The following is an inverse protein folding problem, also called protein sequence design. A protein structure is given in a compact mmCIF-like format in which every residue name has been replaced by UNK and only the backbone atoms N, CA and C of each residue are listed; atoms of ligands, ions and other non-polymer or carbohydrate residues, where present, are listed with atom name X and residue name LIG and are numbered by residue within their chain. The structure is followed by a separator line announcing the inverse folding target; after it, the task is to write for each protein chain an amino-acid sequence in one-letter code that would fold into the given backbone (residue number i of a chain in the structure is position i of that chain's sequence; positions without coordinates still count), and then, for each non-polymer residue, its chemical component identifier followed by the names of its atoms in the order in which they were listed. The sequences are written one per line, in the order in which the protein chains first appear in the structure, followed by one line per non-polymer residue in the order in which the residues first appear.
data_IF_085500103601
#
_entry.id   IF_085500103601
#
_cell.length_a   1.000
_cell.length_b   1.000
_cell.length_c   1.000
_cell.angle_alpha   90.00
_cell.angle_beta   90.00
_cell.angle_gamma   90.00
#
_symmetry.space_group_name_H-M   'P 1'
#
loop_
_entity.id
_entity.type
_entity.pdbx_description
1 polymer ?
#
# COMPACT_ATOMS: atom_id res chain seq x y z
N UNK A 1 -1.17 9.53 -13.51
CA UNK A 1 -1.23 9.32 -12.01
C UNK A 1 0.33 8.37 -11.47
N UNK A 2 0.04 7.08 -12.14
CA UNK A 2 1.18 6.42 -11.78
C UNK A 2 2.56 7.06 -11.28
N UNK A 3 3.20 7.21 -12.55
CA UNK A 3 4.63 7.52 -13.07
C UNK A 3 4.60 8.79 -11.63
N UNK A 4 4.02 9.68 -11.24
CA UNK A 4 4.32 11.08 -9.95
C UNK A 4 4.18 9.96 -8.89
N UNK A 5 3.26 8.87 -8.84
CA UNK A 5 3.44 8.20 -7.28
C UNK A 5 4.85 7.31 -7.03
N UNK A 6 5.29 7.12 -8.36
CA UNK A 6 7.05 6.69 -7.64
C UNK A 6 7.58 7.47 -7.63
N UNK A 7 7.60 8.56 -8.49
CA UNK A 7 8.59 9.79 -8.24
C UNK A 7 8.43 10.66 -6.77
N UNK A 8 6.95 10.37 -6.55
CA UNK A 8 6.48 10.40 -4.52
C UNK A 8 7.23 9.71 -3.86
N UNK A 9 7.26 8.13 -4.17
CA UNK A 9 7.70 7.13 -3.53
C UNK A 9 9.06 7.31 -3.10
N UNK A 10 10.22 8.17 -3.67
CA UNK A 10 11.27 7.83 -3.34
C UNK A 10 11.63 9.31 -2.60
N UNK A 11 10.72 9.84 -2.10
CA UNK A 11 10.42 11.42 -1.29
C UNK A 11 10.48 10.57 0.71
N UNK A 12 11.04 11.94 1.45
CA UNK A 12 10.98 11.17 2.33
C UNK A 12 9.44 12.00 3.39
N UNK A 13 8.82 12.02 2.33
CA UNK A 13 7.38 12.86 2.66
C UNK A 13 6.37 11.98 3.34
N UNK A 14 5.85 11.97 4.75
CA UNK A 14 5.24 11.46 5.51
C UNK A 14 4.02 11.85 5.21
N UNK A 15 3.39 13.10 4.78
CA UNK A 15 1.90 13.64 4.18
C UNK A 15 1.53 13.81 3.17
N UNK A 16 0.93 12.93 1.99
CA UNK A 16 0.45 13.57 0.90
C UNK A 16 -0.94 13.71 0.86
N UNK A 17 -1.11 15.64 0.78
CA UNK A 17 -2.33 15.52 0.34
C UNK A 17 -2.84 16.25 -1.14
N UNK A 18 -3.66 15.45 -1.58
CA UNK A 18 -4.46 15.67 -2.85
C UNK A 18 -5.47 15.85 -2.86
N UNK A 19 -6.11 17.48 -2.59
CA UNK A 19 -7.80 17.47 -2.03
C UNK A 19 -7.78 18.41 -3.11
N UNK A 20 -9.47 18.54 -4.08
CA UNK A 20 -10.09 18.73 -4.84
C UNK A 20 -9.26 18.99 -6.33
N UNK A 21 -8.95 17.46 -6.52
CA UNK A 21 -8.21 17.68 -7.50
C UNK A 21 -8.46 16.83 -8.92
N UNK A 22 -9.86 16.59 -8.59
CA UNK A 22 -10.93 15.66 -9.43
C UNK A 22 -10.30 14.24 -9.72
N UNK A 23 -9.76 13.36 -8.85
CA UNK A 23 -9.11 12.49 -8.62
C UNK A 23 -10.31 11.21 -8.74
N UNK A 24 -10.32 10.72 -9.37
CA UNK A 24 -11.85 9.38 -9.31
C UNK A 24 -11.09 8.15 -9.21
N UNK A 25 -11.94 7.24 -8.83
CA UNK A 25 -11.60 5.95 -7.96
C UNK A 25 -10.50 5.15 -8.72
N UNK A 26 -10.16 4.92 -9.98
CA UNK A 26 -8.97 4.44 -10.05
C UNK A 26 -7.77 4.77 -10.47
N UNK A 27 -7.96 6.20 -10.32
CA UNK A 27 -6.76 7.48 -10.58
C UNK A 27 -6.08 6.80 -8.78
N UNK A 28 -7.33 6.74 -7.95
CA UNK A 28 -6.72 6.82 -6.52
C UNK A 28 -5.91 5.41 -6.25
N UNK A 29 -6.56 4.72 -6.94
CA UNK A 29 -6.20 3.20 -7.03
C UNK A 29 -4.50 3.18 -7.32
N UNK A 30 -3.98 3.45 -8.42
CA UNK A 30 -3.21 3.93 -9.04
C UNK A 30 -2.28 4.43 -8.71
N UNK A 31 -2.51 5.58 -7.85
CA UNK A 31 -1.59 6.58 -7.03
C UNK A 31 -1.49 5.24 -5.79
N UNK A 32 -2.47 4.50 -5.10
CA UNK A 32 -1.85 4.17 -3.83
C UNK A 32 -0.94 3.04 -4.18
N UNK A 33 -1.15 2.51 -5.05
CA UNK A 33 -0.20 1.29 -5.27
C UNK A 33 1.31 1.75 -6.08
N UNK A 34 1.55 2.72 -6.48
CA UNK A 34 2.48 3.77 -6.68
C UNK A 34 3.28 3.89 -5.98
N UNK A 35 2.39 4.65 -4.32
CA UNK A 35 3.28 4.84 -3.21
C UNK A 35 4.07 3.49 -2.31
N UNK A 36 3.47 2.59 -2.88
CA UNK A 36 3.91 1.19 -1.90
C UNK A 36 5.57 1.13 -1.88
N UNK A 37 5.89 0.67 -0.60
CA UNK A 37 7.24 1.13 -0.33
C UNK A 37 7.48 2.89 0.07
N UNK A 38 7.05 3.36 -0.21
CA UNK A 38 7.06 4.75 0.35
C UNK A 38 6.99 5.43 1.89
N UNK A 39 7.58 6.52 2.24
CA UNK A 39 7.58 6.56 3.43
C UNK A 39 6.22 7.84 3.72
N UNK A 40 5.40 7.56 3.01
CA UNK A 40 3.89 8.28 3.35
C UNK A 40 2.97 7.50 4.51
N UNK A 41 3.02 8.31 5.35
CA UNK A 41 2.04 7.57 6.43
C UNK A 41 0.68 8.13 6.72
N UNK A 42 0.48 9.56 5.70
CA UNK A 42 -0.85 9.97 5.87
C UNK A 42 -1.42 10.19 4.09
N UNK A 43 -2.59 9.91 3.82
CA UNK A 43 -2.90 10.49 2.92
C UNK A 43 -4.22 10.41 2.30
N UNK A 44 -4.38 11.88 2.26
CA UNK A 44 -5.39 13.21 1.95
C UNK A 44 -6.01 13.19 0.98
N UNK A 45 -6.97 12.72 0.58
CA UNK A 45 -7.48 12.68 -1.06
C UNK A 45 -9.44 13.58 -0.66
N UNK A 46 -9.18 14.30 0.10
CA UNK A 46 -10.77 14.99 0.28
C UNK A 46 -11.52 16.15 -0.76
N UNK A 47 -12.48 15.96 -1.14
CA UNK A 47 -13.02 16.77 -2.16
C UNK A 47 -12.61 16.27 -3.75
N UNK A 48 -12.65 15.24 -3.79
CA UNK A 48 -12.74 13.85 -5.14
C UNK A 48 -13.41 13.97 -5.66
N UNK A 49 -14.70 13.96 -5.64
CA UNK A 49 -16.16 13.36 -5.67
C UNK A 49 -15.97 11.48 -6.40
N UNK A 50 -15.13 11.01 -4.85
CA UNK A 50 -14.98 9.47 -5.16
C UNK A 50 -16.25 8.82 -5.00
N UNK A 51 -16.77 8.19 -5.29
CA UNK A 51 -17.89 6.73 -5.07
C UNK A 51 -17.66 6.06 -4.54
N UNK A 52 -17.62 5.83 -3.51
CA UNK A 52 -17.20 4.19 -2.80
C UNK A 52 -17.48 3.43 -3.10
N UNK A 53 -19.03 3.09 -4.04
CA UNK A 53 -19.47 1.53 -4.45
C UNK A 53 -18.06 1.01 -5.67
N UNK A 54 -17.73 2.38 -6.49
CA UNK A 54 -16.89 2.45 -7.35
C UNK A 54 -15.39 1.60 -6.63
N UNK A 55 -14.79 2.08 -5.35
CA UNK A 55 -13.80 1.95 -4.80
C UNK A 55 -14.12 0.10 -4.82
N UNK A 56 -15.21 -0.39 -4.07
CA UNK A 56 -15.94 -1.58 -3.42
C UNK A 56 -15.96 -2.50 -4.96
N UNK A 57 -16.21 -2.06 -6.18
CA UNK A 57 -16.58 -2.97 -7.25
C UNK A 57 -15.10 -3.45 -7.83
N UNK A 58 -14.27 -2.58 -7.72
CA UNK A 58 -12.35 -2.53 -7.59
C UNK A 58 -11.60 -3.83 -7.66
N UNK A 59 -12.13 -3.99 -6.00
CA UNK A 59 -11.44 -4.94 -5.05
C UNK A 59 -9.73 -4.80 -5.52
N UNK A 60 -9.11 -4.26 -6.22
CA UNK A 60 -7.98 -3.30 -6.56
C UNK A 60 -7.74 -2.42 -5.38
N UNK A 61 -8.62 -1.73 -5.46
CA UNK A 61 -8.54 -0.50 -3.99
C UNK A 61 -8.00 -1.12 -2.71
N UNK A 62 -8.43 -1.80 -2.32
CA UNK A 62 -8.14 -2.44 -1.16
C UNK A 62 -6.72 -3.21 -0.96
N UNK A 63 -6.29 -4.37 -2.27
CA UNK A 63 -5.19 -5.36 -2.14
C UNK A 63 -4.12 -3.62 -2.35
N UNK A 64 -4.41 -2.44 -2.86
CA UNK A 64 -3.49 -1.11 -2.80
C UNK A 64 -3.06 -0.88 -1.57
N UNK A 65 -4.23 -0.75 -0.77
CA UNK A 65 -3.84 -0.17 0.54
C UNK A 65 -3.37 -0.82 1.44
N UNK A 66 -3.59 -2.32 1.33
CA UNK A 66 -2.87 -3.38 2.15
C UNK A 66 -1.16 -3.80 1.40
N UNK A 67 -0.73 -3.00 0.44
CA UNK A 67 0.57 -3.33 0.53
C UNK A 67 1.63 -2.01 0.68
N UNK A 68 0.80 -0.90 1.24
CA UNK A 68 1.60 0.55 1.60
C UNK A 68 1.59 0.44 3.33
N UNK A 69 2.00 1.29 3.52
CA UNK A 69 2.88 1.43 4.91
C UNK A 69 1.23 2.54 5.72
N UNK A 70 0.35 2.90 4.56
CA UNK A 70 -0.12 3.97 5.03
C UNK A 70 -1.28 3.61 6.21
N UNK A 71 -0.97 4.89 7.39
CA UNK A 71 -1.71 4.80 8.48
C UNK A 71 -3.05 5.39 9.05
N UNK A 72 -3.64 6.70 7.96
CA UNK A 72 -4.44 7.41 7.62
C UNK A 72 -4.78 7.70 6.47
N UNK A 73 -6.26 7.26 6.04
CA UNK A 73 -6.67 7.66 4.77
C UNK A 73 -7.63 8.21 4.81
N UNK A 74 -7.46 9.55 4.37
CA UNK A 74 -8.97 10.42 4.38
C UNK A 74 -9.57 10.60 2.76
N UNK A 75 -10.54 9.85 2.64
CA UNK A 75 -11.44 9.95 1.45
C UNK A 75 -12.72 10.60 1.75
N UNK A 76 -12.73 11.89 1.55
CA UNK A 76 -14.15 12.30 1.95
C UNK A 76 -15.22 11.84 0.71
N UNK A 77 -16.20 11.43 1.44
CA UNK A 77 -17.21 10.44 0.45
C UNK A 77 -17.46 8.94 0.67
N UNK A 78 -17.05 8.64 1.50
CA UNK A 78 -17.01 7.08 2.32
C UNK A 78 -16.73 7.61 4.06
N UNK A 79 -17.96 8.68 4.38
CA UNK A 79 -18.40 8.89 5.58
C UNK A 79 -19.49 7.89 6.16
N UNK A 80 -19.64 7.03 5.24
CA UNK A 80 -20.90 6.38 5.95
C UNK A 80 -19.95 5.10 6.49
N UNK A 81 -19.61 4.92 7.96
CA UNK A 81 -19.14 4.25 8.60
C UNK A 81 -20.14 2.67 8.17
N UNK A 82 -20.89 2.54 7.95
CA UNK A 82 -22.01 1.51 7.79
C UNK A 82 -21.28 0.87 6.51
N UNK A 83 -20.91 1.32 5.11
CA UNK A 83 -20.34 0.62 4.42
C UNK A 83 -18.94 -0.59 3.95
N UNK A 84 -19.14 -1.65 3.79
CA UNK A 84 -18.53 -2.71 4.11
C UNK A 84 -16.66 -2.15 3.43
N UNK A 85 -17.14 -1.20 2.38
CA UNK A 85 -15.45 -0.85 1.90
C UNK A 85 -14.61 0.12 2.89
N UNK A 86 -15.80 0.74 3.69
CA UNK A 86 -15.37 1.16 5.02
C UNK A 86 -14.75 0.57 6.22
N UNK A 87 -15.66 -0.37 6.58
CA UNK A 87 -15.10 -1.30 7.11
C UNK A 87 -13.71 -1.82 7.16
N UNK A 88 -13.67 -2.46 5.87
CA UNK A 88 -12.27 -3.14 5.43
C UNK A 88 -11.12 -2.07 4.95
N UNK A 89 -11.39 -0.54 4.53
CA UNK A 89 -10.53 0.27 5.32
C UNK A 89 -10.00 0.28 6.54
N UNK A 90 -10.78 0.54 7.47
CA UNK A 90 -10.26 0.91 8.68
C UNK A 90 -9.72 -0.83 9.59
N UNK A 91 -9.67 -1.73 9.13
CA UNK A 91 -9.45 -3.21 9.32
C UNK A 91 -7.73 -2.82 8.97
N UNK A 92 -7.54 -2.31 7.64
CA UNK A 92 -5.82 -2.64 7.02
C UNK A 92 -5.18 -1.86 7.93
N UNK A 93 -5.53 -0.44 7.68
CA UNK A 93 -5.24 0.61 8.51
C UNK A 93 -4.77 0.51 10.15
N UNK A 94 -5.21 -0.44 11.00
CA UNK A 94 -5.28 -0.54 11.96
C UNK A 94 -4.53 -1.86 12.16
N UNK A 95 -4.39 -2.54 11.18
CA UNK A 95 -3.69 -3.44 11.80
C UNK A 95 -2.06 -2.84 10.83
N UNK A 96 -1.44 -1.81 10.23
CA UNK A 96 -0.53 -1.22 10.20
C UNK A 96 -0.13 -0.07 11.24
N UNK A 97 -0.91 0.11 11.83
CA UNK A 97 -0.50 0.73 12.42
C UNK A 97 -0.02 -0.07 14.11
N UNK A 98 -0.59 -1.43 14.20
CA UNK A 98 0.38 -2.89 15.24
C UNK A 98 1.00 -2.84 14.95
N UNK A 99 1.55 -3.17 13.14
CA UNK A 99 3.05 -4.03 13.32
C UNK A 99 4.04 -2.95 12.98
N UNK A 100 3.96 -1.53 13.02
CA UNK A 100 4.98 -0.25 13.32
C UNK A 100 4.91 0.13 14.68
N UNK A 101 3.66 -0.13 15.81
CA UNK A 101 4.15 0.01 17.18
C UNK A 101 4.76 -1.12 18.04
N UNK A 102 4.76 -2.56 17.18
CA UNK A 102 5.92 -3.97 17.43
C UNK A 102 7.43 -3.71 16.68
N UNK A 103 7.26 -2.97 15.93
CA UNK A 103 8.69 -2.94 15.30
C UNK A 103 9.27 -2.14 15.92
N UNK A 104 8.83 -0.68 16.25
CA UNK A 104 9.25 0.11 17.63
C UNK A 104 9.79 0.07 18.83
N UNK A 105 8.94 -1.60 19.25
CA UNK A 105 9.25 -1.87 20.64
C UNK A 105 11.00 -2.95 20.68
N UNK A 106 10.99 -3.89 19.40
CA UNK A 106 11.93 -4.74 19.17
C UNK A 106 13.26 -4.11 18.90
N UNK A 107 13.29 -2.50 18.66
CA UNK A 107 14.89 -1.84 18.03
C UNK A 107 15.27 -1.51 19.77
N UNK A 108 14.68 -1.44 20.73
CA UNK A 108 15.37 -1.21 21.85
C UNK A 108 15.86 -2.18 22.57
N UNK A 109 15.68 -3.32 22.43
CA UNK A 109 15.94 -4.73 22.89
C UNK A 109 17.47 -5.03 22.95
N UNK A 110 17.88 -4.60 21.76
CA UNK A 110 19.09 -4.93 21.06
C UNK A 110 20.43 -3.96 21.24
N UNK A 111 20.24 -3.00 22.09
CA UNK A 111 21.36 -2.07 22.14
C UNK A 111 22.25 -2.50 23.84
N UNK A 112 21.55 -3.42 24.00
CA UNK A 112 22.07 -3.91 25.56
C UNK A 112 23.13 -4.97 26.06
N UNK A 113 23.94 -5.62 25.00
CA UNK A 113 24.23 -6.73 25.43
C UNK A 113 25.78 -6.94 24.15
N UNK A 114 26.31 -5.95 24.43
CA UNK A 114 28.18 -6.02 24.27
C UNK A 114 28.92 -5.21 25.19
N UNK A 115 28.89 -5.18 26.23
CA UNK A 115 30.33 -4.83 27.03
C UNK A 115 30.77 -5.60 27.56
N UNK A 116 31.47 -7.02 26.80
CA UNK A 116 32.55 -7.84 26.91
C UNK A 116 34.09 -7.09 26.41
N UNK A 117 34.60 -6.49 27.50
CA UNK A 117 36.17 -6.16 27.78
C UNK A 117 36.77 -7.05 26.44
N UNK A 118 37.41 -5.96 25.62
CA UNK A 118 38.45 -6.88 24.91
C UNK A 118 39.71 -7.22 25.78
N UNK A 119 39.96 -8.61 25.87
CA UNK A 119 41.00 -9.15 26.54
C UNK A 119 42.16 -8.51 25.91
N UNK A 120 42.87 -7.25 26.76
CA UNK A 120 44.01 -6.99 26.50
C UNK A 120 45.32 -8.11 27.27
N UNK A 121 45.20 -9.28 25.59
CA UNK A 121 46.49 -10.05 25.63
C UNK A 121 46.76 -10.51 24.34
N UNK A 122 47.41 -9.44 23.30
CA UNK A 122 47.78 -10.73 22.73
C UNK A 122 48.86 -9.12 21.53
N UNK A 123 49.57 -8.43 22.06
CA UNK A 123 51.05 -8.18 21.64
C UNK A 123 51.54 -9.44 21.21
N UNK A 124 52.46 -8.82 20.07
CA UNK A 124 53.42 -9.09 19.39
C UNK A 124 53.07 -10.54 18.09
N UNK A 125 53.16 -10.51 17.24
CA UNK A 125 53.85 -11.17 15.80
C UNK A 125 53.45 -9.97 14.84
N UNK A 126 54.75 -9.16 14.18
CA UNK A 126 56.23 -9.04 13.42
C UNK A 126 55.56 -9.07 11.79
N UNK A 127 55.85 -7.80 11.17
CA UNK A 127 56.01 -7.39 10.32
C UNK A 127 56.01 -8.46 9.13
N UNK A 128 55.30 -8.36 8.27
CA UNK A 128 55.60 -8.66 6.79
C UNK A 128 55.43 -8.11 5.84
N UNK A 129 56.67 -7.62 4.65
CA UNK A 129 56.77 -6.54 3.94
C UNK A 129 56.42 -6.76 3.06
N UNK A 130 55.42 -5.72 2.31
CA UNK A 130 55.17 -6.13 1.18
C UNK A 130 55.68 -6.69 -0.25
N UNK A 131 55.04 -7.33 -1.48
CA UNK A 131 55.09 -6.89 -2.44
C UNK A 131 54.01 -6.93 -3.22
N UNK A 132 53.15 -6.49 -4.69
CA UNK A 132 52.23 -6.31 -5.50
C UNK A 132 52.33 -7.33 -6.46
N UNK A 133 51.39 -8.48 -6.47
CA UNK A 133 50.94 -9.27 -7.59
C UNK A 133 49.46 -8.76 -8.23
N UNK A 134 49.38 -8.73 -9.73
CA UNK A 134 48.11 -8.41 -10.65
C UNK A 134 47.91 -9.75 -10.26
N UNK A 135 46.66 -10.11 -9.86
CA UNK A 135 46.03 -11.16 -10.79
C UNK A 135 44.28 -10.75 -10.95
N UNK A 136 43.87 -10.74 -12.37
CA UNK A 136 42.21 -10.39 -12.61
C UNK A 136 41.64 -11.95 -12.34
N UNK A 137 40.51 -11.98 -11.90
CA UNK A 137 39.56 -13.06 -11.88
C UNK A 137 38.52 -12.48 -12.00
N UNK A 138 37.73 -13.17 -12.48
CA UNK A 138 35.95 -12.69 -12.49
C UNK A 138 35.28 -12.78 -11.36
N UNK A 139 34.50 -12.27 -10.76
CA UNK A 139 33.44 -12.64 -9.78
C UNK A 139 32.03 -13.50 -10.42
N UNK A 140 32.22 -14.95 -10.45
CA UNK A 140 31.13 -15.67 -10.42
C UNK A 140 30.30 -16.05 -9.54
N UNK A 141 29.60 -15.05 -8.39
CA UNK A 141 29.11 -15.30 -6.85
C UNK A 141 28.06 -16.34 -7.52
N UNK A 142 28.28 -17.18 -6.58
CA UNK A 142 27.69 -18.83 -6.33
C UNK A 142 27.40 -18.55 -4.51
N UNK A 143 26.17 -18.24 -4.45
CA UNK A 143 25.74 -18.61 -3.06
C UNK A 143 25.08 -19.86 -2.65
N UNK A 144 25.89 -20.85 -1.57
CA UNK A 144 25.18 -21.99 -1.44
C UNK A 144 24.27 -21.72 -0.05
N UNK A 145 22.71 -21.59 -0.60
CA UNK A 145 21.64 -21.29 0.58
C UNK A 145 20.92 -22.95 0.79
N UNK A 146 21.80 -23.32 2.05
CA UNK A 146 21.59 -24.11 3.20
C UNK A 146 20.10 -23.66 3.67
N UNK A 147 18.93 -24.10 3.86
CA UNK A 147 17.62 -23.63 4.54
C UNK A 147 17.31 -24.28 5.19
N UNK A 148 18.03 -24.69 6.13
CA UNK A 148 17.32 -25.42 7.39
C UNK A 148 16.50 -24.84 8.31
N UNK A 149 14.66 -24.70 8.31
CA UNK A 149 14.38 -24.35 9.05
C UNK A 149 13.33 -26.05 9.46
N UNK A 150 13.70 -26.63 10.25
CA UNK A 150 12.91 -27.42 11.33
C UNK A 150 12.35 -26.93 12.18
N UNK A 151 11.04 -26.53 12.42
CA UNK A 151 10.30 -25.51 13.25
C UNK A 151 8.48 -26.11 12.87
N UNK A 152 8.00 -26.76 13.73
CA UNK A 152 6.60 -27.66 13.21
C UNK A 152 6.17 -26.93 14.46
N UNK A 153 4.53 -26.21 14.72
CA UNK A 153 4.33 -25.64 15.25
C UNK A 153 3.18 -24.98 14.72
N UNK A 154 2.07 -25.33 14.65
CA UNK A 154 0.83 -25.68 14.70
C UNK A 154 -0.11 -24.27 15.52
N UNK A 155 -1.36 -24.45 14.85
CA UNK A 155 -2.60 -23.54 15.40
C UNK A 155 -2.51 -21.92 14.70
N UNK A 156 -3.43 -21.75 13.97
CA UNK A 156 -4.96 -22.37 14.08
C UNK A 156 -6.11 -21.14 13.56
N UNK A 157 -6.42 -21.13 12.05
CA UNK A 157 -7.58 -21.32 12.57
C UNK A 157 -8.51 -19.97 11.50
N UNK A 158 -8.87 -20.01 10.40
CA UNK A 158 -10.38 -19.27 10.17
C UNK A 158 -10.43 -18.30 9.76
N UNK A 159 -10.29 -17.74 8.58
CA UNK A 159 -11.38 -16.50 7.82
C UNK A 159 -11.35 -16.98 5.99
N UNK A 160 -11.88 -18.51 6.18
CA UNK A 160 -12.60 -18.19 4.55
C UNK A 160 -14.10 -18.10 4.63
N UNK A 161 -14.20 -16.51 4.49
CA UNK A 161 -15.52 -15.97 4.75
C UNK A 161 -15.36 -15.49 3.05
N UNK A 162 -16.61 -16.46 2.71
CA UNK A 162 -17.63 -16.89 1.48
C UNK A 162 -17.92 -15.65 0.54
N UNK A 163 -17.17 -16.42 -0.95
CA UNK A 163 -17.42 -15.88 -2.25
C UNK A 163 -18.30 -17.01 -2.43
N UNK A 164 -19.88 -15.67 -2.02
CA UNK A 164 -21.37 -16.55 -2.71
C UNK A 164 -21.35 -16.01 -4.11
N UNK A 165 -21.44 -16.60 -4.93
CA UNK A 165 -22.14 -16.83 -6.33
C UNK A 165 -23.13 -15.85 -6.53
N UNK A 166 -22.67 -14.64 -7.30
CA UNK A 166 -23.67 -13.70 -7.82
C UNK A 166 -24.64 -13.65 -8.72
N UNK A 167 -25.51 -14.39 -8.87
CA UNK A 167 -26.38 -14.66 -10.07
C UNK A 167 -26.43 -13.57 -10.97
N UNK A 168 -25.44 -13.63 -12.05
CA UNK A 168 -25.76 -13.37 -13.34
C UNK A 168 -27.28 -12.88 -13.82
N UNK A 169 -28.09 -11.84 -12.98
CA UNK A 169 -29.43 -11.41 -12.97
C UNK A 169 -28.82 -10.56 -14.86
N UNK A 170 -29.47 -11.20 -15.53
CA UNK A 170 -29.44 -10.44 -17.13
C UNK A 170 -30.80 -10.12 -16.73
N UNK A 171 -31.24 -8.71 -17.26
CA UNK A 171 -32.82 -7.83 -17.09
C UNK A 171 -32.35 -6.39 -17.59
N UNK A 172 -32.23 -6.24 -18.49
CA UNK A 172 -32.28 -5.11 -19.12
C UNK A 172 -33.67 -3.99 -18.31
N UNK A 173 -33.78 -2.61 -18.60
CA UNK A 173 -34.59 -1.88 -18.57
C UNK A 173 -34.10 -0.60 -18.58
N UNK A 174 -33.50 -0.02 -19.66
CA UNK A 174 -33.27 1.29 -20.19
C UNK A 174 -34.46 2.21 -20.24
N UNK A 175 -34.68 2.56 -19.35
CA UNK A 175 -36.29 3.71 -19.45
C UNK A 175 -35.45 4.51 -20.32
N UNK A 176 -35.46 4.53 -22.00
CA UNK A 176 -35.77 5.62 -23.11
C UNK A 176 -36.48 6.65 -22.92
N UNK A 177 -36.36 7.26 -22.17
CA UNK A 177 -36.88 8.74 -21.95
C UNK A 177 -36.53 9.82 -23.16
N UNK A 178 -37.01 9.25 -24.92
CA UNK A 178 -36.93 10.22 -25.48
C UNK A 178 -37.83 11.62 -24.95
N UNK A 179 -36.94 12.73 -24.63
CA UNK A 179 -37.20 14.31 -24.24
C UNK A 179 -37.21 14.93 -25.81
N UNK A 180 -38.49 14.47 -26.43
CA UNK A 180 -39.17 15.43 -27.45
C UNK A 180 -39.22 16.66 -27.42
N UNK A 181 -38.41 17.71 -27.42
CA UNK A 181 -37.92 18.83 -27.23
C UNK A 181 -38.90 19.31 -28.56
N UNK A 182 -40.43 19.45 -28.49
CA UNK A 182 -41.27 19.80 -29.11
C UNK A 182 -40.77 21.75 -29.42
N UNK A 183 -40.03 22.08 -30.32
CA UNK A 183 -39.93 23.50 -29.96
C UNK A 183 -41.29 23.93 -31.05
N UNK A 184 -41.26 25.42 -30.29
CA UNK A 184 -41.50 26.42 -31.19
C UNK A 184 -42.58 26.44 -32.31
N UNK A 185 -43.55 27.37 -32.52
CA UNK A 185 -44.33 27.60 -33.43
C UNK A 185 -45.45 28.76 -33.14
N UNK A 186 -44.90 29.82 -32.84
CA UNK A 186 -45.34 30.83 -32.45
C UNK A 186 -46.17 31.37 -34.13
N UNK A 187 -47.47 31.16 -33.91
CA UNK A 187 -48.20 32.22 -34.91
C UNK A 187 -49.38 32.47 -34.33
N UNK A 188 -49.19 34.38 -34.17
CA UNK A 188 -49.96 35.00 -34.05
C UNK A 188 -51.06 35.30 -35.59
N UNK A 189 -52.39 35.09 -34.73
CA UNK A 189 -53.35 35.99 -35.82
C UNK A 189 -54.38 37.08 -35.12
N UNK A 190 -54.28 38.13 -35.58
CA UNK A 190 -55.59 39.09 -34.83
C UNK A 190 -56.54 38.89 -36.05
#
# INVERSE_FOLDING_TARGET
MYKIAEEIAKTNIATLEISDSHVRAQELTNLILGLKGSKIKELKVSKNNINPLDLENSGEFLSAVEKTDIISLNIKGITDKNLPIYKAIQQILQSHQQTNSLESSTTQQESAADTTEPNKELEEFLDFTATPSKQNTTNSFSLPLTLTFLGVGLLGSIAACCYKHFKSGNGDNYNDSTVDLVGDDGVTNV
#
